data_IF_437681421524
#
_entry.id   IF_437681421524
#
_cell.length_a   1.000
_cell.length_b   1.000
_cell.length_c   1.000
_cell.angle_alpha   90.00
_cell.angle_beta   90.00
_cell.angle_gamma   90.00
#
_symmetry.space_group_name_H-M   'P 1'
#
loop_
_entity.id
_entity.type
_entity.pdbx_description
1 polymer ?
#
# COMPACT_ATOMS: atom_id res chain seq x y z
N UNK A 1 -3.40 3.92 -23.63
CA UNK A 1 -2.33 3.02 -23.20
C UNK A 1 -1.10 3.74 -23.14
N UNK A 2 -0.36 4.90 -23.86
CA UNK A 2 0.47 5.50 -23.61
C UNK A 2 0.54 6.41 -22.26
N UNK A 3 -0.46 6.97 -21.48
CA UNK A 3 -0.24 7.85 -20.69
C UNK A 3 -0.09 6.67 -19.47
N UNK A 4 -0.83 5.74 -19.34
CA UNK A 4 -0.44 4.73 -17.99
C UNK A 4 1.23 5.08 -17.38
N UNK A 5 1.63 4.04 -18.86
CA UNK A 5 3.26 4.42 -18.49
C UNK A 5 3.62 5.62 -18.20
N UNK A 6 3.41 6.58 -18.12
CA UNK A 6 4.15 7.89 -18.20
C UNK A 6 3.94 8.16 -17.05
N UNK A 7 2.86 8.03 -15.91
CA UNK A 7 2.23 7.91 -14.84
C UNK A 7 2.76 7.01 -13.86
N UNK A 8 2.91 5.92 -14.43
CA UNK A 8 4.34 4.95 -13.44
C UNK A 8 5.28 5.25 -13.65
N UNK A 9 6.08 5.91 -14.33
CA UNK A 9 7.63 6.31 -14.87
C UNK A 9 7.77 7.74 -13.87
N UNK A 10 6.59 8.40 -13.89
CA UNK A 10 6.64 9.36 -12.86
C UNK A 10 6.70 9.63 -11.79
N UNK A 11 6.02 8.41 -11.15
CA UNK A 11 5.96 7.97 -10.06
C UNK A 11 7.21 6.95 -9.54
N UNK A 12 7.91 6.56 -10.27
CA UNK A 12 9.30 5.82 -10.52
C UNK A 12 10.21 6.88 -10.04
N UNK A 13 10.22 7.75 -10.76
CA UNK A 13 11.08 8.83 -10.72
C UNK A 13 11.00 9.91 -9.45
N UNK A 14 9.68 10.36 -9.40
CA UNK A 14 9.56 10.85 -7.62
C UNK A 14 10.04 9.96 -6.36
N UNK A 15 9.94 8.48 -6.73
CA UNK A 15 10.21 7.23 -5.81
C UNK A 15 11.90 7.42 -5.55
N UNK A 16 12.34 7.42 -6.43
CA UNK A 16 13.88 7.90 -6.85
C UNK A 16 14.29 9.05 -6.49
N UNK A 17 13.64 9.95 -6.66
CA UNK A 17 13.80 11.34 -6.00
C UNK A 17 13.88 11.46 -4.11
N UNK A 18 12.85 11.03 -3.93
CA UNK A 18 12.88 10.91 -2.37
C UNK A 18 13.92 10.01 -1.93
N UNK A 19 14.06 8.73 -2.45
CA UNK A 19 14.75 7.61 -1.94
C UNK A 19 16.48 8.71 -1.94
N UNK A 20 16.40 9.21 -2.97
CA UNK A 20 17.99 10.32 -2.70
C UNK A 20 17.84 11.19 -1.94
N UNK A 21 16.81 11.60 -1.41
CA UNK A 21 16.86 12.29 -0.32
C UNK A 21 17.59 12.44 0.72
N UNK A 22 18.78 13.00 1.07
CA UNK A 22 19.81 12.68 2.31
C UNK A 22 19.09 12.73 3.77
N UNK A 23 18.18 11.92 4.46
CA UNK A 23 17.79 12.63 5.52
C UNK A 23 18.94 12.27 6.68
N UNK A 24 19.39 13.63 6.38
CA UNK A 24 20.95 13.76 7.34
C UNK A 24 20.33 14.18 9.17
N UNK A 25 20.28 12.71 9.68
CA UNK A 25 20.67 12.67 11.14
C UNK A 25 19.93 11.17 11.56
N UNK A 26 20.80 10.19 10.44
CA UNK A 26 20.44 8.42 10.91
C UNK A 26 20.64 8.26 12.41
N UNK A 27 19.89 8.36 13.33
CA UNK A 27 19.84 7.24 14.66
C UNK A 27 19.00 5.97 13.68
N UNK A 28 20.40 4.72 13.74
CA UNK A 28 19.28 3.72 13.35
C UNK A 28 18.28 3.22 13.72
N UNK A 29 18.04 3.37 14.62
CA UNK A 29 16.99 3.23 15.45
C UNK A 29 15.82 3.79 15.28
N UNK A 30 15.62 5.39 14.40
CA UNK A 30 14.84 5.96 13.97
C UNK A 30 13.96 5.20 12.61
N UNK A 31 15.00 4.89 11.93
CA UNK A 31 14.55 4.11 10.36
C UNK A 31 14.04 2.63 10.66
N UNK A 32 14.16 2.45 11.70
CA UNK A 32 13.84 0.58 12.15
C UNK A 32 12.51 0.94 12.91
N UNK A 33 12.24 1.89 13.67
CA UNK A 33 10.90 2.24 13.82
C UNK A 33 10.28 2.95 13.20
N UNK A 34 10.48 3.50 12.08
CA UNK A 34 9.28 3.90 11.26
C UNK A 34 9.31 2.53 10.07
N UNK A 35 10.39 1.78 9.81
CA UNK A 35 10.08 0.56 9.14
C UNK A 35 8.76 -0.14 9.75
N UNK A 36 8.82 -0.64 11.28
CA UNK A 36 8.18 -1.42 11.94
C UNK A 36 7.09 -0.88 11.73
N UNK A 37 6.53 0.22 12.56
CA UNK A 37 4.99 0.92 11.91
C UNK A 37 4.65 1.04 10.41
N UNK A 38 5.29 1.65 9.33
CA UNK A 38 4.91 1.41 8.04
C UNK A 38 4.49 -0.44 7.58
N UNK A 39 5.76 -1.12 8.06
CA UNK A 39 5.46 -2.38 7.54
C UNK A 39 3.70 -3.09 8.28
N UNK A 40 3.85 -2.48 9.55
CA UNK A 40 2.96 -2.88 10.59
C UNK A 40 1.38 -2.55 10.34
N UNK A 41 1.08 -1.23 9.80
CA UNK A 41 0.04 -0.79 9.19
C UNK A 41 -0.44 -1.17 7.76
N UNK A 42 0.47 -1.62 6.46
CA UNK A 42 0.82 -2.15 5.70
C UNK A 42 -0.22 -3.43 5.61
N UNK A 43 0.20 -4.60 6.66
CA UNK A 43 -0.31 -5.50 6.72
C UNK A 43 -1.72 -5.19 7.56
N UNK A 44 -1.96 -4.71 8.18
CA UNK A 44 -3.50 -4.26 8.65
C UNK A 44 -4.48 -3.77 7.72
N UNK A 45 -3.72 -3.00 6.92
CA UNK A 45 -4.67 -2.12 5.62
C UNK A 45 -5.38 -3.44 4.82
N UNK A 46 -3.82 -4.45 4.53
CA UNK A 46 -4.39 -5.48 3.61
C UNK A 46 -5.29 -6.49 4.41
N UNK A 47 -4.79 -7.06 5.20
CA UNK A 47 -5.97 -7.61 6.15
C UNK A 47 -7.24 -7.07 6.36
N UNK A 48 -7.37 -6.02 6.58
CA UNK A 48 -8.87 -5.26 6.53
C UNK A 48 -9.35 -5.49 5.01
N UNK A 49 -8.70 -5.38 3.86
CA UNK A 49 -8.97 -5.29 2.31
C UNK A 49 -9.87 -7.02 2.38
N UNK A 50 -8.52 -7.89 3.26
CA UNK A 50 -9.57 -9.12 2.32
C UNK A 50 -10.23 -9.79 3.27
N UNK A 51 -10.46 -9.38 4.62
CA UNK A 51 -12.06 -9.21 5.30
C UNK A 51 -13.12 -8.86 4.44
N UNK A 52 -12.82 -7.50 4.22
CA UNK A 52 -14.06 -6.30 3.15
C UNK A 52 -14.39 -7.51 2.01
N UNK A 53 -13.47 -7.68 1.46
CA UNK A 53 -13.46 -8.62 -0.05
C UNK A 53 -14.71 -9.59 0.20
N UNK A 54 -14.22 -10.60 1.26
CA UNK A 54 -15.01 -11.73 1.73
C UNK A 54 -16.56 -11.26 2.00
N UNK A 55 -16.56 -10.35 3.03
CA UNK A 55 -18.05 -9.46 2.77
C UNK A 55 -18.84 -9.33 2.02
N UNK A 56 -17.83 -8.51 1.20
CA UNK A 56 -18.65 -8.06 -0.65
C UNK A 56 -18.87 -9.39 -1.42
N UNK A 57 -18.15 -10.35 -1.60
CA UNK A 57 -18.30 -11.47 -2.11
C UNK A 57 -19.94 -11.86 -1.54
N UNK A 58 -20.38 -12.19 -0.72
CA UNK A 58 -21.48 -12.36 -0.27
C UNK A 58 -22.86 -11.81 -0.94
N UNK A 59 -23.34 -12.08 -2.30
CA UNK A 59 -24.02 -11.39 -3.32
C UNK A 59 -25.08 -12.52 -3.12
N UNK A 60 -26.17 -12.39 -2.24
CA UNK A 60 -28.07 -12.21 -2.42
C UNK A 60 -28.27 -12.25 -3.68
N UNK A 61 -28.26 -13.12 -4.74
CA UNK A 61 -29.19 -13.32 -5.46
C UNK A 61 -30.62 -13.72 -5.36
N UNK A 62 -31.64 -12.35 -5.36
CA UNK A 62 -32.88 -12.66 -5.41
C UNK A 62 -33.03 -12.78 -6.96
N UNK A 63 -34.13 -13.70 -7.17
CA UNK A 63 -35.15 -13.47 -8.11
C UNK A 63 -36.53 -13.49 -7.97
N UNK A 64 -37.08 -12.20 -7.68
CA UNK A 64 -37.99 -11.71 -8.04
C UNK A 64 -38.68 -12.05 -8.99
N UNK A 65 -39.78 -12.92 -9.59
CA UNK A 65 -40.28 -13.14 -10.56
C UNK A 65 -39.55 -13.60 -12.13
N UNK A 66 -38.26 -14.39 -11.66
CA UNK A 66 -37.30 -14.58 -12.53
C UNK A 66 -36.90 -13.56 -13.26
N UNK A 67 -36.85 -12.43 -13.17
CA UNK A 67 -35.83 -11.06 -13.30
C UNK A 67 -34.11 -11.00 -12.17
N UNK A 68 -33.10 -11.90 -12.55
CA UNK A 68 -32.42 -11.45 -11.47
C UNK A 68 -32.28 -9.77 -11.32
N UNK A 69 -32.43 -9.63 -10.35
CA UNK A 69 -32.10 -8.32 -9.03
C UNK A 69 -31.00 -8.75 -8.38
N UNK A 70 -29.94 -8.46 -8.46
CA UNK A 70 -28.81 -8.75 -7.55
C UNK A 70 -28.64 -7.62 -7.05
N UNK A 71 -29.05 -7.59 -5.62
CA UNK A 71 -28.84 -7.14 -4.69
C UNK A 71 -27.34 -7.17 -4.33
N UNK A 72 -26.05 -6.03 -4.64
CA UNK A 72 -24.95 -6.35 -3.99
C UNK A 72 -24.41 -5.81 -2.73
N UNK A 73 -25.25 -5.42 -1.39
CA UNK A 73 -24.84 -4.56 -0.49
C UNK A 73 -23.13 -4.55 -0.49
N UNK A 74 -22.67 -5.55 -1.04
CA UNK A 74 -20.75 -5.45 -0.82
C UNK A 74 -20.22 -4.10 -1.94
N UNK A 75 -21.32 -3.37 -2.82
CA UNK A 75 -20.59 -2.00 -3.57
C UNK A 75 -20.97 -1.07 -2.66
N UNK A 76 -21.42 -0.89 -1.22
CA UNK A 76 -21.24 -0.07 -0.51
C UNK A 76 -19.77 0.45 -0.27
N UNK A 77 -19.26 -0.84 0.25
CA UNK A 77 -17.89 -1.18 0.56
C UNK A 77 -16.73 -0.40 -0.39
N UNK A 78 -17.38 -0.74 -0.97
CA UNK A 78 -16.09 -0.52 -3.04
C UNK A 78 -15.16 0.89 -2.13
N UNK A 79 -15.67 1.35 -1.93
CA UNK A 79 -15.15 3.04 -2.01
C UNK A 79 -14.16 2.93 -1.02
N UNK A 80 -14.40 2.40 0.17
CA UNK A 80 -13.42 1.83 1.13
C UNK A 80 -12.30 1.11 1.08
N UNK A 81 -12.71 -0.08 0.35
CA UNK A 81 -11.72 -0.74 -0.32
C UNK A 81 -10.71 -0.40 -0.93
N UNK A 82 -10.63 0.49 -2.13
CA UNK A 82 -10.45 1.52 -2.93
C UNK A 82 -9.40 2.02 -2.05
N UNK A 83 -9.51 2.73 -1.46
CA UNK A 83 -9.06 3.84 -0.40
C UNK A 83 -7.79 2.94 0.55
N UNK A 84 -8.09 1.96 0.75
CA UNK A 84 -6.92 0.52 1.66
C UNK A 84 -6.35 0.31 0.45
N UNK A 85 -6.75 -0.25 -0.58
CA UNK A 85 -5.65 -0.51 -1.95
C UNK A 85 -4.61 0.56 -1.65
N UNK A 86 -5.01 1.71 -2.24
CA UNK A 86 -3.94 3.00 -2.70
C UNK A 86 -3.57 3.16 -1.35
N UNK A 87 -3.53 3.26 -0.44
CA UNK A 87 -3.03 3.67 1.06
C UNK A 87 -1.83 2.36 1.30
N UNK A 88 -2.57 1.10 1.26
CA UNK A 88 -1.14 0.08 1.43
C UNK A 88 -0.24 -0.14 0.09
N UNK A 89 -0.61 0.22 -1.15
CA UNK A 89 0.45 1.02 -2.03
C UNK A 89 1.45 1.82 -2.02
N UNK A 90 1.41 2.92 -1.06
CA UNK A 90 2.00 4.29 -0.62
C UNK A 90 2.82 3.42 0.40
N UNK A 91 2.33 2.79 1.15
CA UNK A 91 3.07 2.32 2.64
C UNK A 91 3.73 1.43 2.16
N UNK A 92 3.84 0.28 1.17
CA UNK A 92 4.42 -0.42 0.41
C UNK A 92 5.79 -0.05 0.56
N UNK A 93 5.26 1.02 -0.69
CA UNK A 93 6.91 1.80 -1.20
C UNK A 93 7.22 3.00 -0.26
N UNK A 94 6.69 3.36 0.31
CA UNK A 94 7.69 4.01 1.85
C UNK A 94 8.37 2.76 2.49
N UNK A 95 7.84 1.57 3.11
CA UNK A 95 8.62 0.62 3.23
C UNK A 95 10.05 0.19 2.57
N UNK A 96 9.52 0.10 1.09
CA UNK A 96 10.69 -0.25 0.13
C UNK A 96 11.93 0.53 0.07
N UNK A 97 11.31 2.36 0.39
CA UNK A 97 12.50 3.39 0.70
C UNK A 97 13.26 3.57 1.95
N UNK A 98 12.55 2.78 3.03
CA UNK A 98 13.43 2.86 4.26
C UNK A 98 13.86 1.44 4.09
N UNK A 99 13.87 0.84 4.00
CA UNK A 99 14.61 -1.15 3.50
C UNK A 99 16.04 -0.05 2.75
N UNK A 100 15.95 0.40 1.82
CA UNK A 100 16.99 0.79 0.70
C UNK A 100 18.06 1.30 1.51
N UNK A 101 17.38 2.38 2.34
CA UNK A 101 17.73 3.54 3.60
C UNK A 101 18.82 2.88 4.83
N UNK A 102 18.45 1.70 5.19
CA UNK A 102 18.73 0.96 6.24
C UNK A 102 20.29 -0.15 5.32
N UNK A 103 20.06 -0.66 4.06
CA UNK A 103 20.89 -1.31 3.58
C UNK A 103 22.07 -0.32 3.31
N UNK A 104 21.72 1.18 2.97
CA UNK A 104 22.67 2.07 2.52
C UNK A 104 23.77 2.32 3.94
N UNK A 105 22.98 2.35 5.41
CA UNK A 105 23.48 3.13 6.37
C UNK A 105 24.40 1.85 6.62
N UNK A 106 23.73 0.58 6.62
CA UNK A 106 24.39 -0.87 7.17
C UNK A 106 25.88 -0.72 6.34
N UNK A 107 25.84 -0.65 5.28
CA UNK A 107 27.14 -0.44 4.19
C UNK A 107 28.40 0.85 4.57
N UNK A 108 27.35 1.48 4.49
CA UNK A 108 28.09 2.67 4.96
C UNK A 108 29.05 3.01 6.40
N UNK A 109 28.51 2.26 7.09
CA UNK A 109 29.21 2.09 8.69
C UNK A 109 30.47 1.35 8.48
N UNK A 110 32.24 1.90 8.79
CA UNK A 110 33.10 1.34 8.29
C UNK A 110 33.37 0.49 9.78
N UNK A 111 32.64 0.50 10.75
CA UNK A 111 33.02 0.08 11.75
C UNK A 111 31.70 -1.00 12.70
N UNK A 112 31.37 -1.68 11.42
CA UNK A 112 30.39 -2.63 11.66
C UNK A 112 30.58 -4.02 10.74
#
# INVERSE_FOLDING_TARGET
>A
MLNKYRHTFFVLFICLGLACFPVTSSTDHQIKQMMAVTLSVYALARGLNGVISVAQGTEVSIEPMGVGVTLAPGQILDPLNDLIEQFSTILLTASASLGIQQIILFGADPDN
#
